data_IF_795474476472
#
_entry.id   IF_795474476472
#
_cell.length_a   1.000
_cell.length_b   1.000
_cell.length_c   1.000
_cell.angle_alpha   90.00
_cell.angle_beta   90.00
_cell.angle_gamma   90.00
#
_symmetry.space_group_name_H-M   'P 1'
#
loop_
_entity.id
_entity.type
_entity.pdbx_description
1 polymer ?
#
# COMPACT_ATOMS: atom_id res chain seq x y z
N UNK A 1 -16.45 -3.62 -18.94
CA UNK A 1 -16.51 -5.06 -19.23
C UNK A 1 -16.18 -6.32 -17.71
N UNK A 2 -17.15 -7.54 -17.63
CA UNK A 2 -17.13 -7.77 -17.11
C UNK A 2 -16.66 -9.62 -16.73
N UNK A 3 -15.16 -9.65 -16.52
CA UNK A 3 -15.09 -11.49 -17.12
C UNK A 3 -14.20 -12.36 -15.88
N UNK A 4 -15.22 -13.19 -16.00
CA UNK A 4 -14.23 -14.45 -15.06
C UNK A 4 -12.76 -14.98 -14.89
N UNK A 5 -12.39 -15.14 -13.58
CA UNK A 5 -10.79 -15.81 -13.74
C UNK A 5 -10.73 -16.77 -15.03
N UNK A 6 -11.39 -17.52 -15.28
CA UNK A 6 -11.49 -18.73 -16.09
C UNK A 6 -11.44 -17.93 -17.69
N UNK A 7 -12.49 -17.37 -18.12
CA UNK A 7 -12.22 -16.31 -19.42
C UNK A 7 -11.54 -15.84 -19.67
N UNK A 8 -10.72 -15.18 -18.69
CA UNK A 8 -9.57 -13.68 -18.73
C UNK A 8 -8.21 -14.92 -18.82
N UNK A 9 -8.40 -16.56 -18.16
CA UNK A 9 -6.88 -17.12 -18.48
C UNK A 9 -7.54 -18.11 -20.52
N UNK A 10 -8.65 -18.01 -19.98
CA UNK A 10 -8.70 -18.27 -21.93
C UNK A 10 -8.66 -17.21 -22.75
N UNK A 11 -8.77 -16.05 -22.27
CA UNK A 11 -7.97 -14.74 -23.40
C UNK A 11 -6.85 -14.95 -23.28
N UNK A 12 -6.13 -15.08 -22.09
CA UNK A 12 -4.64 -14.98 -22.02
C UNK A 12 -4.03 -16.09 -22.60
N UNK A 13 -4.36 -17.32 -23.26
CA UNK A 13 -3.93 -17.84 -24.45
C UNK A 13 -4.49 -17.50 -25.60
N UNK A 14 -5.09 -16.70 -25.95
CA UNK A 14 -5.19 -16.22 -27.64
C UNK A 14 -4.68 -14.97 -28.04
N UNK A 15 -4.43 -13.87 -26.89
CA UNK A 15 -3.76 -13.09 -27.09
C UNK A 15 -1.94 -13.11 -27.49
N UNK A 16 -1.82 -12.89 -28.40
CA UNK A 16 -0.70 -12.88 -29.45
C UNK A 16 0.51 -11.80 -28.50
N UNK A 17 0.07 -10.74 -28.26
CA UNK A 17 0.79 -9.74 -27.64
C UNK A 17 0.90 -9.76 -26.28
N UNK A 18 1.93 -9.62 -25.47
CA UNK A 18 1.87 -9.36 -24.07
C UNK A 18 3.60 -9.31 -23.41
N UNK A 19 3.37 -8.26 -22.28
CA UNK A 19 4.12 -7.68 -21.61
C UNK A 19 4.38 -8.27 -20.35
N UNK A 20 5.84 -8.29 -19.48
CA UNK A 20 5.47 -8.60 -18.22
C UNK A 20 4.81 -8.38 -17.32
N UNK A 21 4.61 -6.97 -17.11
CA UNK A 21 3.53 -5.86 -16.50
C UNK A 21 2.05 -6.51 -17.09
N UNK A 22 1.84 -6.88 -17.69
CA UNK A 22 0.40 -7.24 -18.91
C UNK A 22 -0.50 -8.42 -17.67
N UNK A 23 -1.66 -7.97 -17.84
CA UNK A 23 -2.44 -8.94 -16.70
C UNK A 23 -1.86 -10.56 -17.60
N UNK A 24 -2.22 -10.48 -18.33
CA UNK A 24 -2.48 -11.94 -18.74
C UNK A 24 -0.72 -12.62 -18.67
N UNK A 25 -0.22 -12.30 -18.18
CA UNK A 25 0.98 -12.94 -18.32
C UNK A 25 1.15 -13.68 -17.08
N UNK A 26 0.62 -13.57 -16.11
CA UNK A 26 0.61 -14.30 -14.54
C UNK A 26 -0.92 -14.58 -14.04
N UNK A 27 -1.78 -15.07 -15.22
CA UNK A 27 -2.86 -15.59 -14.70
C UNK A 27 -3.21 -17.22 -14.78
N UNK A 28 -3.70 -17.97 -14.27
CA UNK A 28 -3.31 -19.58 -14.34
C UNK A 28 -4.65 -19.88 -13.91
N UNK A 29 -5.74 -20.03 -14.26
CA UNK A 29 -6.98 -21.17 -14.13
C UNK A 29 -7.49 -21.71 -14.96
N UNK A 30 -8.26 -22.77 -14.04
CA UNK A 30 -8.75 -23.85 -15.58
C UNK A 30 -9.78 -23.23 -16.16
N UNK A 31 -9.24 -23.95 -17.16
CA UNK A 31 -10.91 -23.84 -18.69
C UNK A 31 -11.82 -24.73 -18.20
N UNK A 32 -12.64 -24.54 -18.59
CA UNK A 32 -13.81 -25.44 -18.44
C UNK A 32 -14.53 -25.46 -19.87
N UNK A 33 -14.03 -25.08 -20.90
CA UNK A 33 -14.62 -25.19 -22.53
C UNK A 33 -15.94 -24.24 -22.60
N UNK A 34 -16.64 -23.90 -21.94
CA UNK A 34 -17.24 -22.61 -22.10
C UNK A 34 -17.52 -21.50 -22.30
N UNK A 35 -15.65 -21.05 -21.95
CA UNK A 35 -15.69 -19.64 -21.97
C UNK A 35 -16.07 -18.68 -23.43
N UNK A 36 -15.71 -19.57 -24.46
CA UNK A 36 -15.53 -18.95 -26.07
C UNK A 36 -17.58 -18.26 -26.18
N UNK A 37 -18.06 -19.31 -25.87
CA UNK A 37 -19.57 -19.31 -25.80
C UNK A 37 -20.23 -18.29 -24.45
N UNK A 38 -19.57 -18.04 -23.63
CA UNK A 38 -19.95 -17.02 -22.61
C UNK A 38 -19.70 -15.55 -23.14
N UNK A 39 -18.19 -15.46 -23.07
CA UNK A 39 -17.75 -14.40 -23.70
C UNK A 39 -18.06 -14.07 -25.28
N UNK A 40 -18.58 -14.68 -26.00
CA UNK A 40 -20.01 -14.41 -27.21
C UNK A 40 -21.07 -13.79 -26.55
N UNK A 41 -21.67 -14.38 -25.45
CA UNK A 41 -23.03 -13.83 -24.83
C UNK A 41 -22.68 -12.45 -24.20
N UNK A 42 -21.43 -11.96 -23.78
CA UNK A 42 -21.30 -10.74 -23.26
C UNK A 42 -20.83 -9.74 -24.26
N UNK A 43 -20.80 -10.40 -25.47
CA UNK A 43 -20.36 -9.67 -26.83
C UNK A 43 -18.60 -9.10 -26.99
N UNK A 44 -17.80 -9.89 -26.45
CA UNK A 44 -16.47 -10.00 -26.21
C UNK A 44 -15.61 -10.64 -27.27
N UNK A 45 -16.51 -11.44 -27.86
CA UNK A 45 -16.33 -11.89 -29.08
C UNK A 45 -17.70 -11.89 -29.66
N UNK A 46 -17.05 -11.77 -31.24
CA UNK A 46 -17.98 -11.71 -32.33
C UNK A 46 -17.49 -12.21 -33.67
N UNK A 47 -17.66 -13.64 -33.78
CA UNK A 47 -17.44 -14.40 -35.58
C UNK A 47 -15.96 -14.80 -35.35
N UNK A 48 -15.91 -15.23 -33.72
CA UNK A 48 -14.52 -15.82 -33.32
C UNK A 48 -13.58 -15.01 -33.21
N UNK A 49 -13.24 -13.75 -32.70
CA UNK A 49 -12.07 -12.67 -32.85
C UNK A 49 -13.06 -12.20 -31.76
N UNK A 50 -12.24 -11.36 -30.85
CA UNK A 50 -12.48 -10.39 -29.98
C UNK A 50 -13.45 -8.90 -31.18
N UNK A 51 -14.09 -8.35 -30.23
CA UNK A 51 -14.87 -7.18 -30.80
C UNK A 51 -14.16 -6.18 -30.87
N UNK A 52 -14.54 -5.06 -31.65
CA UNK A 52 -13.30 -3.68 -31.26
C UNK A 52 -12.70 -3.40 -30.53
N UNK A 53 -14.15 -2.74 -29.49
CA UNK A 53 -13.79 -2.25 -27.64
C UNK A 53 -13.10 -3.36 -26.81
N UNK A 54 -13.44 -4.81 -27.29
CA UNK A 54 -12.85 -6.09 -25.94
C UNK A 54 -11.51 -5.87 -26.44
N UNK A 55 -10.82 -5.56 -27.72
CA UNK A 55 -9.62 -5.86 -28.20
C UNK A 55 -8.64 -4.71 -27.96
N UNK A 56 -9.17 -3.63 -28.11
CA UNK A 56 -9.07 -2.08 -27.28
C UNK A 56 -7.95 -2.31 -25.65
N UNK A 57 -9.42 -2.74 -25.16
CA UNK A 57 -9.22 -2.62 -23.49
C UNK A 57 -8.19 -4.00 -23.51
N UNK A 58 -8.56 -5.01 -23.79
CA UNK A 58 -7.09 -6.13 -23.39
C UNK A 58 -6.21 -6.34 -24.03
N UNK A 59 -6.07 -5.56 -25.37
CA UNK A 59 -4.55 -4.99 -25.49
C UNK A 59 -3.83 -4.07 -24.64
N UNK A 60 -4.32 -3.34 -24.08
CA UNK A 60 -3.93 -2.23 -22.97
C UNK A 60 -3.13 -2.93 -22.10
N UNK A 61 -4.23 -4.15 -21.44
CA UNK A 61 -4.06 -4.89 -19.90
C UNK A 61 -3.14 -5.53 -20.11
N UNK A 62 -2.81 -6.46 -21.68
CA UNK A 62 -1.76 -7.41 -22.34
C UNK A 62 -0.54 -6.73 -22.31
N UNK A 63 -0.10 -5.72 -22.48
CA UNK A 63 0.82 -5.48 -23.15
C UNK A 63 0.95 -4.33 -22.68
N UNK A 64 0.78 -3.70 -21.54
CA UNK A 64 1.07 -3.06 -19.87
C UNK A 64 2.19 -2.16 -20.24
N UNK A 65 3.09 -1.06 -20.93
CA UNK A 65 4.01 -0.66 -20.43
C UNK A 65 4.42 -0.15 -19.35
N UNK A 66 3.16 0.11 -18.14
CA UNK A 66 3.28 0.89 -16.83
C UNK A 66 2.01 0.16 -16.39
N UNK A 67 2.45 -0.47 -15.58
CA UNK A 67 0.89 -0.58 -14.19
C UNK A 67 0.93 0.09 -13.02
N UNK A 68 0.13 0.52 -11.97
CA UNK A 68 0.01 0.66 -10.74
C UNK A 68 -1.28 -0.57 -10.21
N UNK A 69 -0.81 -0.81 -8.82
CA UNK A 69 -2.16 -1.50 -8.46
C UNK A 69 -2.17 -0.85 -6.86
N UNK A 70 -3.63 -0.70 -6.75
CA UNK A 70 -3.68 -0.02 -5.39
C UNK A 70 -4.83 -1.17 -4.46
N UNK A 71 -4.77 -1.44 -3.15
CA UNK A 71 -4.96 -2.52 -2.43
C UNK A 71 -5.60 -2.18 -1.22
N UNK A 72 -6.69 -2.05 -0.90
CA UNK A 72 -7.41 -1.23 0.01
C UNK A 72 -7.56 -2.45 0.97
N UNK A 73 -7.22 -2.59 2.20
CA UNK A 73 -7.69 -3.64 3.05
C UNK A 73 -8.44 -3.19 4.38
N UNK A 74 -9.46 -3.07 4.59
CA UNK A 74 -10.01 -3.05 6.27
C UNK A 74 -10.68 -4.57 6.84
N UNK A 75 -11.00 -4.35 7.61
CA UNK A 75 -11.48 -5.52 8.58
C UNK A 75 -12.81 -6.41 7.44
N UNK A 76 -13.49 -5.74 7.30
CA UNK A 76 -14.90 -5.59 6.26
C UNK A 76 -14.27 -6.69 4.94
N UNK A 77 -13.45 -6.07 3.87
CA UNK A 77 -13.55 -5.88 2.63
C UNK A 77 -12.34 -5.50 2.59
N UNK A 78 -12.14 -5.84 0.81
CA UNK A 78 -10.82 -5.76 -0.46
C UNK A 78 -10.91 -5.53 -1.04
N UNK A 79 -10.79 -3.98 -1.34
CA UNK A 79 -10.47 -3.33 -2.75
C UNK A 79 -9.07 -3.48 -3.36
N UNK A 80 -9.41 -4.24 -4.37
CA UNK A 80 -8.07 -3.97 -5.58
C UNK A 80 -8.27 -3.58 -6.79
N UNK A 81 -7.94 -2.51 -7.49
CA UNK A 81 -7.63 -1.76 -8.36
C UNK A 81 -5.92 -1.57 -9.27
N UNK A 82 -6.48 -2.18 -10.19
CA UNK A 82 -5.05 -2.19 -11.58
C UNK A 82 -5.49 -1.48 -12.13
N UNK A 83 -4.14 -0.44 -12.77
CA UNK A 83 -4.14 0.73 -13.97
C UNK A 83 -2.97 -0.20 -14.93
N UNK A 84 -3.37 -0.50 -15.95
CA UNK A 84 -2.90 -0.53 -16.81
C UNK A 84 -2.48 0.48 -18.09
N UNK A 85 -1.30 1.00 -18.78
CA UNK A 85 -1.27 2.09 -19.52
C UNK A 85 -0.23 1.63 -20.56
N UNK A 86 -0.54 1.94 -21.67
CA UNK A 86 -0.16 1.57 -22.84
C UNK A 86 0.23 3.01 -23.94
N UNK A 87 0.97 3.46 -24.14
CA UNK A 87 0.95 4.81 -24.82
C UNK A 87 -0.15 5.78 -23.73
N UNK A 88 -0.75 6.38 -24.63
CA UNK A 88 -1.31 7.40 -23.72
C UNK A 88 -2.79 7.05 -23.79
N UNK A 89 -3.18 5.66 -23.83
CA UNK A 89 -4.66 5.00 -23.25
C UNK A 89 -4.42 4.64 -22.01
N UNK A 90 -5.38 4.27 -20.81
CA UNK A 90 -5.55 3.50 -20.01
C UNK A 90 -6.73 2.51 -19.60
N UNK A 91 -6.65 1.84 -18.55
CA UNK A 91 -7.47 0.82 -18.45
C UNK A 91 -7.55 0.80 -17.23
N UNK A 92 -8.53 0.83 -16.09
CA UNK A 92 -8.70 0.35 -14.93
C UNK A 92 -9.22 -1.08 -14.71
N UNK A 93 -8.97 -2.00 -14.43
CA UNK A 93 -9.22 -3.38 -13.54
C UNK A 93 -9.24 -3.36 -11.90
N UNK A 94 -10.86 -3.72 -11.76
CA UNK A 94 -11.21 -3.43 -10.15
C UNK A 94 -11.18 -5.14 -10.03
N UNK A 95 -11.23 -5.67 -8.57
CA UNK A 95 -11.94 -6.83 -8.46
C UNK A 95 -13.02 -6.88 -8.10
N UNK A 96 -14.15 -7.96 -8.61
CA UNK A 96 -15.67 -7.45 -8.09
C UNK A 96 -15.87 -8.90 -7.85
N UNK A 97 -15.79 -9.28 -6.44
CA UNK A 97 -16.21 -10.83 -5.73
C UNK A 97 -15.68 -12.19 -6.58
N UNK A 98 -14.18 -11.19 -7.60
CA UNK A 98 -13.48 -12.65 -7.95
C UNK A 98 -14.23 -12.14 -9.58
N UNK A 99 -14.73 -11.80 -9.64
CA UNK A 99 -14.59 -11.57 -11.52
C UNK A 99 -13.72 -10.21 -11.60
N UNK A 100 -13.25 -10.04 -12.46
CA UNK A 100 -12.80 -8.84 -13.18
C UNK A 100 -13.45 -7.72 -13.84
N UNK A 101 -13.57 -6.98 -13.27
CA UNK A 101 -13.80 -5.75 -14.14
C UNK A 101 -13.31 -4.68 -14.77
N UNK A 102 -13.13 -4.16 -15.74
CA UNK A 102 -12.98 -3.65 -17.09
C UNK A 102 -13.25 -2.22 -17.11
N UNK A 103 -12.71 -1.16 -17.14
CA UNK A 103 -13.31 0.34 -17.56
C UNK A 103 -12.24 0.69 -18.25
N UNK A 104 -12.35 1.87 -19.03
CA UNK A 104 -11.83 3.17 -19.53
C UNK A 104 -12.17 4.41 -19.21
N UNK A 105 -11.36 4.71 -17.94
CA UNK A 105 -11.78 6.11 -17.09
C UNK A 105 -11.72 7.52 -18.12
N UNK A 106 -12.70 8.23 -17.97
CA UNK A 106 -12.05 9.77 -18.06
C UNK A 106 -11.16 10.20 -17.01
N UNK A 107 -11.58 10.08 -15.86
CA UNK A 107 -10.59 10.38 -14.84
C UNK A 107 -10.81 9.59 -13.86
N UNK A 108 -10.45 9.76 -12.35
CA UNK A 108 -9.88 9.05 -11.02
C UNK A 108 -11.41 9.07 -10.39
N UNK A 109 -12.26 10.00 -10.99
CA UNK A 109 -13.09 10.74 -9.16
C UNK A 109 -14.03 9.69 -8.84
N UNK A 110 -14.40 8.46 -9.51
CA UNK A 110 -15.11 7.15 -9.43
C UNK A 110 -13.93 6.59 -8.12
N UNK A 111 -13.09 6.17 -8.59
CA UNK A 111 -11.81 5.64 -7.47
C UNK A 111 -11.77 6.22 -6.57
N UNK A 112 -10.98 7.02 -6.77
CA UNK A 112 -10.78 8.34 -5.40
C UNK A 112 -11.94 8.45 -4.70
N UNK A 113 -13.49 8.79 -5.12
CA UNK A 113 -14.58 8.72 -4.41
C UNK A 113 -14.64 7.46 -3.48
N UNK A 114 -14.42 6.21 -4.10
CA UNK A 114 -14.81 4.95 -3.22
C UNK A 114 -13.75 4.89 -2.42
N UNK A 115 -12.40 5.00 -2.60
CA UNK A 115 -11.52 4.60 -1.73
C UNK A 115 -11.41 6.08 -0.74
N UNK A 116 -12.16 7.11 -0.90
CA UNK A 116 -12.02 7.83 0.11
C UNK A 116 -13.46 7.78 1.45
N UNK A 117 -14.26 6.71 1.20
CA UNK A 117 -15.04 6.69 2.13
C UNK A 117 -14.53 5.58 3.43
N UNK A 118 -13.18 4.72 2.79
CA UNK A 118 -12.74 4.46 4.14
C UNK A 118 -11.57 5.46 5.03
N UNK A 119 -10.84 6.29 3.93
CA UNK A 119 -9.54 7.09 3.98
C UNK A 119 -9.84 8.26 4.55
N UNK A 120 -11.50 8.56 4.55
CA UNK A 120 -11.51 10.14 4.35
C UNK A 120 -11.01 10.96 3.88
N UNK A 121 -11.88 12.16 3.49
CA UNK A 121 -10.89 13.42 2.97
C UNK A 121 -10.30 14.79 4.00
N UNK A 122 -10.13 14.51 4.83
CA UNK A 122 -9.72 15.46 6.24
C UNK A 122 -8.44 15.91 5.49
N UNK A 123 -8.65 17.29 5.74
CA UNK A 123 -6.90 17.81 5.54
C UNK A 123 -6.48 18.58 6.88
N UNK A 124 -7.29 17.80 7.74
CA UNK A 124 -6.88 17.96 9.35
C UNK A 124 -5.59 17.01 9.19
N UNK A 125 -4.55 16.69 9.85
CA UNK A 125 -3.89 15.88 10.67
C UNK A 125 -3.55 16.21 11.83
N UNK A 126 -3.01 15.25 13.07
CA UNK A 126 -3.18 15.20 14.52
C UNK A 126 -1.57 15.90 14.64
N UNK A 127 -0.30 15.00 14.12
CA UNK A 127 0.81 15.88 14.15
C UNK A 127 1.38 15.79 12.89
N UNK A 128 2.23 16.55 12.45
CA UNK A 128 3.27 16.87 11.73
C UNK A 128 4.19 16.73 11.60
N UNK A 129 5.18 15.43 10.86
CA UNK A 129 6.71 14.87 10.75
C UNK A 129 6.64 14.22 9.63
N UNK A 130 7.56 14.46 8.85
CA UNK A 130 8.44 13.66 8.03
C UNK A 130 9.51 13.24 8.14
N UNK A 131 10.19 12.46 7.74
CA UNK A 131 11.61 11.47 8.02
C UNK A 131 12.10 10.66 7.50
N UNK A 132 13.42 10.26 6.87
CA UNK A 132 14.08 9.41 6.20
C UNK A 132 14.45 8.59 7.35
N UNK A 133 14.45 7.07 7.17
CA UNK A 133 14.80 6.24 7.88
C UNK A 133 15.38 5.10 7.53
N UNK A 134 16.55 4.56 7.99
CA UNK A 134 17.13 3.35 7.57
C UNK A 134 15.86 2.20 8.25
N UNK A 135 15.83 1.06 7.56
CA UNK A 135 14.83 0.14 8.11
C UNK A 135 14.93 -0.46 9.80
N UNK A 136 15.88 -0.46 10.23
CA UNK A 136 16.27 -0.84 11.61
C UNK A 136 16.23 0.09 12.39
N UNK A 137 16.39 1.73 12.19
CA UNK A 137 15.77 3.01 12.65
C UNK A 137 14.30 3.07 12.60
N UNK A 138 13.67 2.60 11.93
CA UNK A 138 12.30 2.51 11.27
C UNK A 138 11.51 1.76 12.63
N UNK A 139 12.16 0.44 12.36
CA UNK A 139 11.52 -0.53 13.26
C UNK A 139 11.70 -0.34 14.82
N UNK A 140 13.16 0.35 14.88
CA UNK A 140 12.99 0.49 16.39
C UNK A 140 12.06 1.98 16.84
N UNK A 141 11.55 3.06 15.82
CA UNK A 141 11.53 4.23 16.17
C UNK A 141 8.98 3.73 15.97
N UNK A 142 8.88 2.60 15.43
CA UNK A 142 7.62 2.11 16.02
C UNK A 142 7.54 1.42 17.18
N UNK A 143 9.08 0.57 17.55
CA UNK A 143 8.61 0.07 18.43
C UNK A 143 8.25 1.06 19.60
N UNK A 144 8.78 2.28 19.72
CA UNK A 144 8.63 3.12 20.74
C UNK A 144 6.92 3.73 20.63
N UNK A 145 6.76 3.59 19.72
CA UNK A 145 5.14 4.43 18.67
C UNK A 145 4.25 3.32 19.77
N UNK A 146 4.69 1.92 19.47
CA UNK A 146 3.87 1.13 19.71
C UNK A 146 3.69 1.21 21.35
N UNK A 147 5.03 0.63 21.99
CA UNK A 147 4.61 0.43 23.04
C UNK A 147 3.88 2.02 24.09
N UNK A 148 3.83 3.25 23.23
CA UNK A 148 3.05 4.32 23.75
C UNK A 148 1.47 4.02 23.19
N UNK A 149 1.10 3.89 22.11
CA UNK A 149 -0.18 3.69 21.69
C UNK A 149 -0.84 2.69 22.44
N UNK A 150 -0.02 1.64 23.12
CA UNK A 150 -0.64 0.55 23.83
C UNK A 150 -0.77 1.07 25.05
N UNK A 151 0.15 2.05 25.64
CA UNK A 151 0.05 2.58 26.97
C UNK A 151 -1.25 3.89 27.21
N UNK A 152 -1.53 4.37 25.56
CA UNK A 152 -2.68 5.40 25.78
C UNK A 152 -4.22 3.85 25.56
N UNK A 153 -4.34 3.34 24.77
CA UNK A 153 -5.35 2.28 24.87
C UNK A 153 -5.24 1.97 26.34
N UNK A 154 -4.22 1.24 26.94
CA UNK A 154 -4.74 0.95 28.39
C UNK A 154 -5.30 1.91 29.56
N UNK A 155 -4.91 2.83 29.14
CA UNK A 155 -5.29 4.44 29.82
C UNK A 155 -6.91 4.36 29.41
N UNK A 156 -7.70 4.73 28.30
CA UNK A 156 -8.87 4.40 27.67
C UNK A 156 -9.93 3.67 28.15
N UNK A 157 -8.90 2.48 28.82
CA UNK A 157 -9.95 1.10 29.19
C UNK A 157 -10.27 1.57 30.73
N UNK A 158 -9.25 2.50 31.39
CA UNK A 158 -9.55 2.92 33.09
C UNK A 158 -8.09 1.90 33.76
N UNK A 159 -7.07 1.15 32.80
CA UNK A 159 -6.30 0.61 33.28
C UNK A 159 -5.00 1.55 33.95
N UNK A 160 -5.50 2.49 34.60
CA UNK A 160 -4.68 3.63 34.46
C UNK A 160 -3.37 3.26 35.86
N UNK A 161 -2.48 2.41 35.61
CA UNK A 161 -1.17 2.42 36.13
C UNK A 161 -0.30 3.47 35.86
N UNK A 162 0.37 4.31 36.25
CA UNK A 162 1.69 4.79 36.14
C UNK A 162 2.04 4.59 34.73
N UNK A 163 2.43 5.75 33.70
CA UNK A 163 2.78 5.59 32.26
C UNK A 163 3.79 5.08 32.67
N UNK A 164 4.00 3.64 31.80
CA UNK A 164 5.29 2.17 32.39
C UNK A 164 6.13 3.73 31.09
N UNK A 165 7.81 3.69 31.53
CA UNK A 165 8.39 4.32 31.42
C UNK A 165 8.43 3.42 29.73
N UNK A 166 9.45 3.79 28.56
CA UNK A 166 10.10 3.08 27.54
C UNK A 166 11.45 2.82 27.53
N UNK A 167 11.27 1.49 28.35
CA UNK A 167 12.56 0.87 28.79
C UNK A 167 13.42 0.52 26.95
N UNK A 168 14.51 0.34 27.74
CA UNK A 168 15.65 -0.06 26.16
C UNK A 168 15.10 -1.71 26.16
N UNK A 169 14.58 -2.47 27.34
CA UNK A 169 14.48 -3.97 27.23
C UNK A 169 12.65 -4.07 27.13
N UNK A 170 11.90 -2.94 26.94
CA UNK A 170 11.05 -2.63 26.55
C UNK A 170 10.72 -3.02 24.96
N UNK A 171 11.86 -2.11 24.53
CA UNK A 171 11.77 -1.91 22.86
C UNK A 171 12.43 -3.19 21.93
N UNK A 172 13.33 -3.56 23.11
CA UNK A 172 13.69 -4.92 22.37
C UNK A 172 12.87 -6.18 22.37
N UNK A 173 12.29 -6.53 23.09
CA UNK A 173 11.23 -7.73 24.26
C UNK A 173 10.34 -7.26 22.90
N UNK A 174 9.58 -5.87 22.36
CA UNK A 174 8.77 -5.81 21.32
C UNK A 174 8.92 -6.40 19.99
N UNK A 175 9.86 -5.52 19.57
CA UNK A 175 10.76 -5.98 18.33
C UNK A 175 11.12 -7.86 18.10
N UNK A 176 11.13 -8.42 19.27
CA UNK A 176 11.39 -9.90 19.18
C UNK A 176 9.65 -10.18 19.18
N UNK A 177 8.42 -10.26 19.79
CA UNK A 177 7.49 -10.16 20.20
C UNK A 177 6.50 -9.08 19.80
N UNK A 178 6.50 -8.56 18.38
CA UNK A 178 5.93 -7.05 18.33
C UNK A 178 4.15 -7.90 18.44
N UNK A 179 3.12 -7.44 19.22
CA UNK A 179 1.95 -7.30 19.44
C UNK A 179 1.09 -7.47 17.81
N UNK A 180 0.09 -8.22 17.68
CA UNK A 180 -0.58 -8.12 16.51
C UNK A 180 -1.47 -7.17 15.92
N UNK A 181 -1.52 -5.69 16.67
CA UNK A 181 -1.52 -4.46 15.98
C UNK A 181 -1.06 -3.48 16.10
N UNK A 182 0.63 -4.05 16.39
CA UNK A 182 1.72 -3.13 16.16
C UNK A 182 2.10 -2.62 14.78
N UNK A 183 2.29 -1.44 14.69
CA UNK A 183 2.83 -0.77 13.23
C UNK A 183 4.15 -2.03 12.98
N UNK A 184 5.17 -2.49 13.66
CA UNK A 184 6.46 -3.43 13.66
C UNK A 184 5.93 -4.26 13.13
N UNK A 185 5.18 -5.26 13.53
CA UNK A 185 4.40 -6.37 12.89
C UNK A 185 3.74 -6.35 11.11
N UNK A 186 2.60 -4.87 11.59
CA UNK A 186 2.08 -4.93 10.00
C UNK A 186 3.33 -4.61 8.94
N UNK A 187 4.65 -4.18 9.06
CA UNK A 187 5.66 -4.00 7.99
C UNK A 187 6.59 -5.23 7.72
N UNK A 188 6.63 -5.89 8.96
CA UNK A 188 6.83 -7.37 8.91
C UNK A 188 6.05 -7.76 8.22
N UNK A 189 4.91 -8.48 8.15
CA UNK A 189 3.98 -9.22 7.56
C UNK A 189 3.81 -8.65 6.11
N UNK A 190 3.55 -7.46 5.63
CA UNK A 190 3.65 -7.00 4.68
C UNK A 190 4.87 -6.57 3.53
N UNK A 191 6.15 -6.18 4.02
CA UNK A 191 7.23 -5.84 3.58
C UNK A 191 8.55 -6.57 4.35
N UNK A 192 8.20 -7.82 4.87
CA UNK A 192 9.45 -8.68 4.91
C UNK A 192 10.81 -8.02 6.34
N UNK A 193 10.28 -6.68 6.92
CA UNK A 193 10.88 -5.78 7.46
C UNK A 193 11.72 -6.64 8.83
N UNK A 194 12.81 -6.64 8.81
CA UNK A 194 13.12 -8.00 10.33
C UNK A 194 13.40 -6.91 11.07
N UNK A 195 13.50 -7.62 12.19
CA UNK A 195 14.21 -6.71 13.67
C UNK A 195 15.77 -6.55 12.96
N UNK A 196 15.94 -5.33 14.27
CA UNK A 196 17.22 -4.83 13.96
C UNK A 196 18.14 -5.62 14.44
N UNK A 197 19.94 -6.02 14.46
CA UNK A 197 20.69 -7.15 14.93
C UNK A 197 20.46 -6.76 15.76
N UNK A 198 20.80 -8.01 17.14
CA UNK A 198 21.11 -8.26 18.61
C UNK A 198 21.99 -6.92 19.19
N UNK A 199 22.06 -6.34 20.00
CA UNK A 199 22.71 -4.82 20.48
C UNK A 199 22.80 -3.84 19.95
N UNK A 200 22.21 -3.63 18.43
CA UNK A 200 21.87 -2.34 17.45
C UNK A 200 21.04 -1.25 18.37
N UNK A 201 19.95 -1.93 19.29
CA UNK A 201 19.61 -0.98 19.37
C UNK A 201 19.67 0.45 20.20
N UNK A 202 21.18 0.41 21.19
CA UNK A 202 21.66 1.74 21.63
C UNK A 202 22.21 2.52 20.86
N UNK A 203 22.74 1.60 19.95
CA UNK A 203 23.21 2.96 18.73
C UNK A 203 22.27 3.59 17.95
N UNK A 204 20.90 2.57 17.47
CA UNK A 204 19.84 3.36 16.74
C UNK A 204 19.23 4.39 17.67
N UNK A 205 19.23 3.94 19.17
CA UNK A 205 18.13 4.93 19.70
C UNK A 205 19.30 6.20 19.81
N UNK A 206 20.83 6.13 19.95
CA UNK A 206 21.63 7.43 19.28
C UNK A 206 21.44 8.14 18.21
N UNK A 207 20.89 7.49 16.83
CA UNK A 207 20.87 7.49 15.91
C UNK A 207 19.35 8.37 15.63
N UNK A 208 18.10 7.93 16.43
CA UNK A 208 17.27 8.62 16.65
C UNK A 208 16.83 10.14 17.16
N UNK A 209 17.78 10.10 18.20
CA UNK A 209 18.03 11.21 19.17
C UNK A 209 18.63 12.25 18.27
N UNK A 210 19.35 12.04 17.23
CA UNK A 210 20.03 12.76 16.42
C UNK A 210 19.65 13.19 15.33
N UNK A 211 18.85 12.74 15.07
CA UNK A 211 17.28 13.06 14.13
C UNK A 211 16.57 13.85 14.82
N UNK A 212 16.20 14.08 16.04
CA UNK A 212 15.41 14.75 16.61
C UNK A 212 13.96 13.75 16.54
N UNK A 213 14.04 12.36 16.52
CA UNK A 213 12.54 11.56 17.02
C UNK A 213 12.43 11.60 18.44
N UNK A 214 13.47 11.11 19.12
CA UNK A 214 13.60 10.88 20.62
C UNK A 214 14.11 11.87 20.93
N UNK A 215 13.94 12.04 22.99
CA UNK A 215 14.59 12.46 23.61
C UNK A 215 15.70 11.37 24.38
N UNK A 216 16.73 11.20 25.15
CA UNK A 216 17.84 10.67 25.57
C UNK A 216 17.79 10.44 26.73
N UNK A 217 16.78 11.89 27.84
CA UNK A 217 16.41 12.06 29.07
C UNK A 217 16.01 10.80 29.76
N UNK A 218 16.10 10.55 30.22
CA UNK A 218 15.82 9.12 30.97
C UNK A 218 14.87 7.81 30.70
N UNK A 219 13.96 8.00 29.50
CA UNK A 219 12.85 7.25 29.20
C UNK A 219 12.88 6.90 27.65
N UNK A 220 13.37 7.33 27.13
CA UNK A 220 13.39 7.42 25.24
C UNK A 220 12.51 8.51 25.03
N UNK A 221 12.12 9.29 25.80
CA UNK A 221 10.67 9.96 25.10
C UNK A 221 10.93 10.41 23.66
N UNK A 222 9.95 9.89 22.77
CA UNK A 222 9.23 11.00 22.05
C UNK A 222 9.23 12.50 21.78
N UNK A 223 9.43 12.99 20.58
CA UNK A 223 9.34 14.60 20.42
C UNK A 223 8.11 14.63 20.40
N UNK A 224 7.51 15.93 20.71
CA UNK A 224 6.32 16.67 20.87
C UNK A 224 5.70 15.39 19.58
N UNK A 225 5.78 16.06 18.29
CA UNK A 225 5.01 15.55 17.24
C UNK A 225 4.80 14.02 16.94
N UNK A 226 5.95 13.25 17.38
CA UNK A 226 5.94 11.69 17.28
C UNK A 226 5.02 11.58 18.87
N UNK A 227 4.99 11.96 19.63
CA UNK A 227 4.52 11.63 20.94
C UNK A 227 2.92 12.34 20.81
N UNK A 228 2.43 13.55 20.03
CA UNK A 228 0.71 13.21 19.62
C UNK A 228 0.46 12.48 18.51
N UNK A 229 1.19 11.85 17.69
CA UNK A 229 0.47 10.44 16.84
C UNK A 229 0.53 9.40 17.52
N UNK A 230 1.48 9.23 18.69
CA UNK A 230 1.31 8.06 19.17
C UNK A 230 0.48 7.84 19.94
N UNK A 231 -0.06 9.08 20.90
CA UNK A 231 -1.39 9.23 21.83
C UNK A 231 -2.21 9.07 20.65
N UNK A 232 -2.52 9.48 19.93
CA UNK A 232 -3.54 9.52 18.67
C UNK A 232 -3.97 8.14 18.00
N UNK A 233 -2.91 7.83 17.28
CA UNK A 233 -2.82 6.34 16.50
C UNK A 233 -3.02 5.69 16.77
N UNK A 234 -4.54 5.56 17.29
CA UNK A 234 -4.31 4.28 18.46
C UNK A 234 -4.78 2.76 17.64
N UNK A 235 -5.74 2.43 16.43
CA UNK A 235 -6.40 1.52 16.21
C UNK A 235 -6.32 1.45 14.64
N UNK A 236 -4.82 1.43 14.42
CA UNK A 236 -5.11 1.37 12.57
C UNK A 236 -6.10 0.11 12.39
N UNK A 237 -6.77 0.17 11.06
CA UNK A 237 -8.02 -0.67 10.77
C UNK A 237 -7.57 -0.66 9.17
N UNK A 238 -7.06 0.41 8.82
CA UNK A 238 -7.29 0.14 7.50
C UNK A 238 -6.04 0.27 6.78
N UNK A 239 -5.22 -0.37 5.69
CA UNK A 239 -4.00 -0.39 5.09
C UNK A 239 -4.45 -0.23 3.85
N UNK A 240 -3.64 0.58 3.34
CA UNK A 240 -3.72 0.75 1.44
C UNK A 240 -2.23 0.83 1.15
N UNK A 241 -2.60 -0.23 0.23
CA UNK A 241 -0.95 -0.80 -0.23
C UNK A 241 -1.19 0.00 -1.97
N UNK A 242 0.29 0.72 -2.24
CA UNK A 242 0.50 1.43 -3.78
C UNK A 242 1.61 1.27 -4.46
N UNK A 243 1.10 0.72 -5.17
CA UNK A 243 2.63 0.26 -6.11
C UNK A 243 2.20 0.65 -7.68
N UNK A 244 3.73 0.93 -8.17
CA UNK A 244 3.65 1.42 -9.14
C UNK A 244 4.94 0.43 -9.61
N UNK A 245 4.65 0.21 -11.12
CA UNK A 245 5.32 -0.36 -12.32
C UNK A 245 5.91 0.26 -13.56
N UNK A 246 7.13 0.41 -13.81
CA UNK A 246 7.55 0.93 -14.99
C UNK A 246 8.82 -0.29 -16.02
N UNK A 247 8.30 -0.26 -16.81
CA UNK A 247 9.13 -1.45 -18.29
C UNK A 247 10.46 -0.23 -18.51
N UNK A 248 11.43 -0.67 -18.38
CA UNK A 248 12.42 0.10 -18.99
C UNK A 248 12.37 -0.76 -20.39
N UNK A 249 13.19 0.09 -21.10
CA UNK A 249 13.36 -0.44 -22.81
C UNK A 249 14.41 -1.47 -22.64
N UNK A 250 15.06 -2.01 -21.94
CA UNK A 250 15.80 -2.97 -21.81
C UNK A 250 15.20 -4.25 -20.86
N UNK A 251 14.27 -3.97 -20.52
CA UNK A 251 12.94 -4.94 -20.16
C UNK A 251 13.50 -4.99 -18.54
N UNK A 252 14.18 -4.56 -17.84
CA UNK A 252 13.47 -4.08 -16.50
C UNK A 252 12.94 -3.58 -15.79
N UNK A 253 12.28 -4.16 -14.79
CA UNK A 253 10.92 -3.69 -13.85
C UNK A 253 11.48 -2.81 -12.71
N UNK A 254 11.06 -1.40 -13.20
CA UNK A 254 11.09 -0.47 -11.85
C UNK A 254 10.13 -0.49 -11.00
N UNK A 255 9.77 -0.57 -9.57
CA UNK A 255 9.02 -0.46 -8.53
C UNK A 255 9.41 0.80 -7.71
N UNK A 256 7.98 1.21 -7.74
CA UNK A 256 7.84 2.49 -6.49
C UNK A 256 6.41 2.05 -5.89
N UNK A 257 6.88 2.24 -4.26
CA UNK A 257 6.02 1.14 -3.11
C UNK A 257 5.54 2.25 -1.83
N UNK A 258 4.55 2.53 -1.69
CA UNK A 258 3.77 3.20 -0.55
C UNK A 258 3.05 2.46 0.23
N UNK A 259 2.77 2.19 1.65
CA UNK A 259 1.49 1.95 2.59
C UNK A 259 1.73 3.39 3.41
N UNK A 260 0.26 3.20 3.47
CA UNK A 260 -0.89 4.17 4.57
C UNK A 260 -1.56 3.28 5.25
N UNK A 261 -1.17 3.48 6.30
CA UNK A 261 -2.00 3.27 7.28
C UNK A 261 -2.84 4.18 8.34
N UNK A 262 -4.77 3.82 8.01
CA UNK A 262 -5.23 4.90 8.89
C UNK A 262 -5.33 4.21 10.10
N UNK A 263 -5.32 4.96 10.76
CA UNK A 263 -6.22 5.21 12.52
C UNK A 263 -7.48 6.28 12.52
N UNK A 264 -8.62 5.91 11.93
CA UNK A 264 -9.78 6.83 11.64
C UNK A 264 -9.11 8.01 10.79
N UNK A 265 -10.16 9.18 10.83
CA UNK A 265 -10.25 10.12 9.73
C UNK A 265 -9.21 11.01 9.49
N UNK A 266 -7.90 11.32 10.14
CA UNK A 266 -7.33 12.80 10.74
C UNK A 266 -5.89 11.73 10.77
N UNK A 267 -5.48 10.53 10.89
CA UNK A 267 -4.47 10.06 11.34
C UNK A 267 -3.88 9.24 10.68
N UNK A 268 -3.06 9.52 9.30
CA UNK A 268 -2.39 8.46 8.78
C UNK A 268 -1.21 8.53 8.94
N UNK A 269 -0.76 7.19 9.31
CA UNK A 269 1.01 6.89 8.47
C UNK A 269 0.92 6.65 7.43
N UNK A 270 2.14 6.97 7.05
CA UNK A 270 2.45 7.09 5.34
C UNK A 270 3.92 6.40 5.59
N UNK A 271 3.96 5.27 4.66
CA UNK A 271 5.58 4.91 4.46
C UNK A 271 5.66 4.68 3.10
N UNK A 272 6.68 5.31 2.56
CA UNK A 272 7.42 5.42 0.99
C UNK A 272 8.44 4.86 1.23
N UNK A 273 8.30 3.49 0.44
CA UNK A 273 9.98 2.82 0.31
C UNK A 273 11.04 3.13 -0.78
N UNK A 274 12.16 3.17 -0.45
CA UNK A 274 13.01 3.71 -1.63
C UNK A 274 14.28 2.56 -1.40
N UNK A 275 15.26 3.02 -2.35
CA UNK A 275 16.55 2.41 -2.03
C UNK A 275 17.36 2.64 -0.65
N UNK A 276 17.52 4.15 -0.04
CA UNK A 276 18.15 4.60 0.53
C UNK A 276 17.42 5.19 2.21
N UNK A 277 16.23 4.31 1.80
CA UNK A 277 15.23 4.05 3.13
C UNK A 277 14.23 4.19 3.16
N UNK A 278 12.92 4.52 3.87
CA UNK A 278 12.00 4.28 4.18
C UNK A 278 11.64 5.63 4.61
N UNK A 279 11.08 6.75 4.16
CA UNK A 279 10.06 7.95 4.44
C UNK A 279 8.99 7.84 5.03
N UNK A 280 9.07 7.77 6.38
CA UNK A 280 7.75 7.89 7.04
C UNK A 280 7.57 9.36 7.40
N UNK A 281 6.14 9.48 7.54
CA UNK A 281 5.15 10.76 7.63
C UNK A 281 3.86 10.44 8.21
N UNK A 282 3.49 11.76 8.49
CA UNK A 282 1.91 11.62 9.36
C UNK A 282 1.32 12.53 8.13
N UNK A 283 0.25 11.72 7.31
CA UNK A 283 -0.30 12.19 6.46
C UNK A 283 -1.57 13.04 6.94
N UNK A 284 -2.54 13.51 6.20
CA UNK A 284 -3.96 13.50 6.27
C UNK A 284 -4.82 13.17 5.52
N UNK A 285 -6.03 12.69 5.32
CA UNK A 285 -7.10 11.74 4.73
C UNK A 285 -6.62 12.42 3.30
N UNK A 286 -6.77 13.44 2.90
CA UNK A 286 -6.41 14.48 1.24
C UNK A 286 -5.25 14.27 1.25
N UNK A 287 -4.26 14.41 1.68
CA UNK A 287 -2.71 14.15 1.57
C UNK A 287 -2.58 12.32 0.73
N UNK A 288 -3.61 11.42 1.39
CA UNK A 288 -3.33 10.20 1.28
C UNK A 288 -4.26 10.20 -0.20
N UNK A 289 -5.02 10.21 -0.66
CA UNK A 289 -6.03 10.79 -1.83
C UNK A 289 -5.42 11.01 -3.09
N UNK A 290 -4.22 12.24 -2.61
CA UNK A 290 -3.57 12.77 -3.80
C UNK A 290 -2.33 11.92 -3.78
N UNK A 291 -1.92 11.16 -3.29
CA UNK A 291 -0.92 10.41 -3.33
C UNK A 291 -1.84 8.91 -4.28
N UNK A 292 -3.13 8.46 -3.74
CA UNK A 292 -3.50 7.43 -4.63
C UNK A 292 -3.66 7.94 -5.84
N UNK A 293 -4.22 9.03 -6.44
CA UNK A 293 -4.32 9.59 -7.58
C UNK A 293 -3.46 9.88 -8.44
N UNK A 294 -1.50 9.99 -8.04
CA UNK A 294 -0.85 9.95 -8.68
C UNK A 294 -0.33 8.62 -8.48
N UNK A 295 -0.81 7.34 -7.66
CA UNK A 295 -0.19 6.15 -8.47
C UNK A 295 -1.36 5.97 -9.69
N UNK A 296 -2.58 6.02 -8.93
CA UNK A 296 -3.90 5.83 -10.45
C UNK A 296 -3.45 6.52 -11.76
N UNK A 297 -2.37 7.51 -11.59
CA UNK A 297 -1.89 8.30 -12.99
C UNK A 297 -0.41 7.50 -13.75
N UNK A 298 -0.41 6.12 -12.62
CA UNK A 298 0.85 5.74 -13.35
C UNK A 298 2.38 6.24 -13.52
N UNK A 299 2.91 6.52 -12.31
CA UNK A 299 3.99 7.95 -12.61
C UNK A 299 5.43 7.64 -12.64
N UNK A 300 5.98 8.36 -13.90
CA UNK A 300 7.49 7.96 -13.90
C UNK A 300 8.25 7.59 -12.75
N UNK A 301 8.80 6.42 -13.11
CA UNK A 301 10.15 6.02 -12.36
C UNK A 301 11.25 6.62 -12.14
N UNK A 302 11.53 7.76 -12.33
CA UNK A 302 12.90 8.33 -12.66
C UNK A 302 14.20 7.58 -11.74
N UNK A 303 15.40 7.20 -12.00
CA UNK A 303 15.99 7.00 -11.22
C UNK A 303 17.19 8.42 -11.02
N UNK A 304 17.59 8.33 -9.85
CA UNK A 304 18.06 9.87 -9.44
C UNK A 304 19.48 8.79 -9.69
N UNK A 305 20.37 9.50 -10.57
CA UNK A 305 21.65 8.93 -11.20
C UNK A 305 22.92 9.49 -10.21
#
# INVERSE_FOLDING_TARGET
MKLSVNETAYLASVMEEKSELGLFTNINAAQNGDETKTLAEKGVFVDGKLSDEAARILSIAAAAEKCSRIVLRDSFCVIEKFVYKKGGETVLMENDAGDLLFSMPEDWSNALSELSEFTGLSRLKSASFEMLLSNDELMTLLSIIDLIRKNALKEYIGESHEAKPVTREAIISHLEQPGTNSLVKMLNDNYNFQAPEPGKTDELLHSLSGKGCINEKGDHILSEEYNIFANRFLVPDIAIIMEAFDSNAQGDIRTASALGLCAGIKDVALFVFSSDGTEFSSASGMQLMQIVDSFLNCPDLFIES
#
